data_IF_292024882832
#
_entry.id   IF_292024882832
#
_cell.length_a   1.000
_cell.length_b   1.000
_cell.length_c   1.000
_cell.angle_alpha   90.00
_cell.angle_beta   90.00
_cell.angle_gamma   90.00
#
_symmetry.space_group_name_H-M   'P 1'
#
loop_
_entity.id
_entity.type
_entity.pdbx_description
1 polymer ?
#
# COMPACT_ATOMS: atom_id res chain seq x y z
N UNK A 1 -24.79 -4.53 28.80
CA UNK A 1 -24.66 -4.43 27.05
C UNK A 1 -25.29 -3.12 26.54
N UNK A 2 -24.36 -2.77 25.53
CA UNK A 2 -24.40 -1.36 25.60
C UNK A 2 -25.08 -1.08 24.28
N UNK A 3 -26.14 -0.05 24.61
CA UNK A 3 -27.13 0.66 23.30
C UNK A 3 -26.66 0.82 22.11
N UNK A 4 -25.44 0.37 21.81
CA UNK A 4 -24.76 0.52 20.65
C UNK A 4 -24.51 -0.28 19.50
N UNK A 5 -24.83 -1.46 20.35
CA UNK A 5 -24.58 -3.17 19.58
C UNK A 5 -26.14 -3.05 19.25
N UNK A 6 -27.10 -2.88 19.83
CA UNK A 6 -28.56 -3.37 19.14
C UNK A 6 -28.69 -2.87 18.23
N UNK A 7 -28.52 -1.60 17.82
CA UNK A 7 -28.86 -0.69 16.13
C UNK A 7 -27.93 -1.57 14.76
N UNK A 8 -27.12 -2.25 15.05
CA UNK A 8 -26.38 -2.93 14.02
C UNK A 8 -26.92 -4.11 13.75
N UNK A 9 -27.86 -4.82 14.60
CA UNK A 9 -28.78 -5.90 13.95
C UNK A 9 -30.08 -5.56 12.18
N UNK A 10 -29.94 -4.46 12.28
CA UNK A 10 -31.23 -4.35 11.35
C UNK A 10 -31.09 -4.01 10.18
N UNK A 11 -30.03 -3.18 9.97
CA UNK A 11 -29.55 -3.14 8.17
C UNK A 11 -28.34 -2.66 8.16
N UNK A 12 -27.83 -3.89 6.89
CA UNK A 12 -26.90 -4.22 6.09
C UNK A 12 -25.61 -3.31 6.17
N UNK A 13 -24.91 -3.51 7.22
CA UNK A 13 -23.66 -2.92 6.89
C UNK A 13 -22.59 -4.48 6.31
N UNK A 14 -22.33 -4.27 4.72
CA UNK A 14 -21.38 -5.53 4.01
C UNK A 14 -20.09 -5.51 4.84
N UNK A 15 -19.66 -4.47 5.62
CA UNK A 15 -18.14 -4.54 6.32
C UNK A 15 -17.48 -5.57 6.36
N UNK A 16 -17.72 -6.48 6.41
CA UNK A 16 -17.55 -8.36 6.65
C UNK A 16 -16.45 -8.85 5.67
N UNK A 17 -17.31 -8.68 4.33
CA UNK A 17 -16.96 -9.51 3.19
C UNK A 17 -16.02 -8.86 2.27
N UNK A 18 -16.18 -7.55 2.11
CA UNK A 18 -15.39 -6.79 1.32
C UNK A 18 -13.80 -6.53 2.04
N UNK A 19 -14.11 -6.48 3.43
CA UNK A 19 -12.88 -6.39 4.31
C UNK A 19 -11.79 -7.62 4.06
N UNK A 20 -12.58 -8.85 4.44
CA UNK A 20 -11.82 -10.38 4.14
C UNK A 20 -11.15 -10.20 2.53
N UNK A 21 -12.47 -9.96 1.44
CA UNK A 21 -11.74 -10.27 0.00
C UNK A 21 -10.20 -9.69 -0.09
N UNK A 22 -10.67 -7.86 0.81
CA UNK A 22 -9.56 -7.32 0.50
C UNK A 22 -8.01 -7.77 0.96
N UNK A 23 -8.42 -8.53 2.01
CA UNK A 23 -7.07 -9.04 2.80
C UNK A 23 -6.35 -10.33 2.22
N UNK A 24 -7.36 -10.72 1.39
CA UNK A 24 -6.89 -12.37 0.27
C UNK A 24 -6.04 -11.56 -0.46
N UNK A 25 -6.73 -10.43 -1.05
CA UNK A 25 -6.49 -9.59 -2.87
C UNK A 25 -4.48 -9.42 -2.02
N UNK A 26 -4.52 -8.43 -0.64
CA UNK A 26 -3.24 -8.36 -0.71
C UNK A 26 -2.46 -9.57 0.01
N UNK A 27 -2.69 -10.61 0.62
CA UNK A 27 -2.09 -11.88 0.23
C UNK A 27 -1.44 -12.57 -0.70
N UNK A 28 -2.14 -12.61 -1.49
CA UNK A 28 -2.10 -12.63 -2.99
C UNK A 28 -0.77 -11.42 -3.37
N UNK A 29 -1.01 -10.73 -2.74
CA UNK A 29 -0.12 -9.33 -3.63
C UNK A 29 1.30 -9.57 -3.23
N UNK A 30 0.99 -9.90 -1.62
CA UNK A 30 1.82 -10.03 -0.54
C UNK A 30 2.95 -11.10 -1.31
N UNK A 31 2.19 -12.35 -1.51
CA UNK A 31 3.36 -13.34 -2.17
C UNK A 31 4.07 -13.28 -3.06
N UNK A 32 3.10 -12.76 -4.17
CA UNK A 32 3.73 -12.08 -5.41
C UNK A 32 5.03 -10.97 -5.90
N UNK A 33 4.89 -10.42 -4.72
CA UNK A 33 5.79 -9.38 -4.57
C UNK A 33 7.62 -10.38 -3.51
N UNK A 34 6.46 -10.97 -2.49
CA UNK A 34 8.13 -11.94 -2.01
C UNK A 34 8.83 -12.60 -3.12
N UNK A 35 7.99 -13.37 -3.73
CA UNK A 35 8.68 -13.99 -4.95
C UNK A 35 9.10 -13.25 -6.15
N UNK A 36 8.94 -12.22 -6.58
CA UNK A 36 9.22 -11.20 -7.23
C UNK A 36 10.59 -10.95 -6.62
N UNK A 37 10.59 -10.44 -5.42
CA UNK A 37 12.01 -10.10 -4.72
C UNK A 37 12.69 -11.01 -4.71
N UNK A 38 12.43 -12.40 -4.30
CA UNK A 38 13.15 -13.46 -4.64
C UNK A 38 14.26 -13.68 -5.43
N UNK A 39 13.27 -13.83 -6.47
CA UNK A 39 13.92 -13.93 -7.93
C UNK A 39 14.56 -12.90 -8.19
N UNK A 40 14.22 -11.66 -8.60
CA UNK A 40 15.07 -10.80 -8.47
C UNK A 40 16.52 -10.51 -7.61
N UNK A 41 16.70 -11.26 -5.94
CA UNK A 41 18.23 -11.29 -5.61
C UNK A 41 18.57 -12.03 -6.36
N UNK A 42 18.26 -13.40 -6.94
CA UNK A 42 18.51 -14.54 -7.15
C UNK A 42 19.28 -14.28 -8.59
N UNK A 43 18.75 -13.45 -9.31
CA UNK A 43 19.37 -13.19 -10.56
C UNK A 43 19.84 -11.79 -10.91
N UNK A 44 20.26 -10.67 -9.76
CA UNK A 44 20.49 -9.88 -9.80
C UNK A 44 22.27 -10.08 -9.29
N UNK A 45 22.83 -10.79 -8.92
CA UNK A 45 24.26 -10.83 -9.07
C UNK A 45 24.75 -11.24 -10.64
N UNK A 46 23.94 -11.58 -11.40
CA UNK A 46 24.38 -12.36 -12.76
C UNK A 46 24.19 -11.05 -13.75
N UNK A 47 23.38 -9.92 -13.48
CA UNK A 47 23.51 -8.46 -14.12
C UNK A 47 23.33 -7.56 -13.32
N UNK A 48 24.39 -6.68 -13.19
CA UNK A 48 24.28 -5.92 -12.31
C UNK A 48 23.49 -4.09 -13.51
N UNK A 49 22.19 -4.29 -13.19
CA UNK A 49 22.05 -3.02 -13.87
C UNK A 49 21.20 -1.61 -13.05
N UNK A 50 21.27 -0.84 -13.48
CA UNK A 50 20.35 0.21 -12.61
C UNK A 50 18.70 -0.12 -12.36
N UNK A 51 18.39 -0.68 -13.24
CA UNK A 51 17.02 -1.03 -13.37
C UNK A 51 16.58 -2.16 -12.16
N UNK A 52 17.74 -3.08 -12.63
CA UNK A 52 17.20 -4.33 -11.76
C UNK A 52 17.37 -3.69 -10.04
N UNK A 53 18.53 -3.10 -9.98
CA UNK A 53 18.11 -2.52 -8.40
C UNK A 53 17.17 -1.63 -7.74
N UNK A 54 16.96 -0.30 -8.65
CA UNK A 54 15.30 0.18 -8.84
C UNK A 54 14.26 -0.70 -8.41
N UNK A 55 14.51 -2.07 -9.34
CA UNK A 55 13.00 -2.99 -8.98
C UNK A 55 12.81 -3.66 -7.77
N UNK A 56 14.33 -3.78 -7.60
CA UNK A 56 14.15 -4.86 -6.00
C UNK A 56 13.79 -3.86 -5.02
N UNK A 57 14.02 -2.77 -5.07
CA UNK A 57 13.41 -1.76 -3.93
C UNK A 57 12.38 -1.36 -4.27
N UNK A 58 11.31 -1.24 -5.27
CA UNK A 58 9.94 -1.14 -5.23
C UNK A 58 9.72 -2.38 -4.77
N UNK A 59 9.76 -3.36 -4.87
CA UNK A 59 9.29 -4.94 -4.52
C UNK A 59 9.80 -4.52 -3.18
N UNK A 60 10.58 -4.64 -2.58
CA UNK A 60 10.78 -4.80 -1.03
C UNK A 60 9.97 -3.59 -0.44
N UNK A 61 9.74 -2.62 -0.85
CA UNK A 61 8.83 -1.45 -0.44
C UNK A 61 7.21 -1.74 -0.59
N UNK A 62 7.15 -2.41 -2.14
CA UNK A 62 5.69 -2.92 -1.93
C UNK A 62 5.59 -3.89 -0.84
N UNK A 63 6.23 -4.85 -0.64
CA UNK A 63 5.86 -6.15 0.81
C UNK A 63 6.13 -5.75 1.66
N UNK A 64 6.69 -4.46 2.39
CA UNK A 64 6.61 -3.95 3.49
C UNK A 64 5.38 -3.03 3.72
N UNK A 65 5.13 -2.20 2.55
CA UNK A 65 3.69 -2.20 2.37
C UNK A 65 2.49 -2.63 2.79
N UNK A 66 2.58 -3.83 1.85
CA UNK A 66 1.64 -4.90 2.33
C UNK A 66 1.41 -5.63 3.09
N UNK A 67 2.50 -5.93 3.49
CA UNK A 67 2.40 -6.42 4.95
C UNK A 67 1.75 -5.83 6.31
N UNK A 68 1.71 -4.43 6.26
CA UNK A 68 1.46 -3.53 7.11
C UNK A 68 -0.09 -3.71 6.93
N UNK A 69 -0.48 -3.22 5.45
CA UNK A 69 -1.78 -3.15 5.33
C UNK A 69 -2.51 -4.05 5.69
N UNK A 70 -2.28 -5.12 5.72
CA UNK A 70 -2.92 -7.16 6.43
C UNK A 70 -2.80 -6.40 7.22
N UNK A 71 -2.02 -6.70 8.02
CA UNK A 71 -1.70 -6.22 10.00
C UNK A 71 -2.71 -5.19 10.23
N UNK A 72 -3.34 -4.27 9.81
CA UNK A 72 -3.97 -3.22 9.82
C UNK A 72 -5.47 -3.94 9.97
N UNK A 73 -5.61 -4.64 8.53
CA UNK A 73 -7.06 -5.07 8.31
C UNK A 73 -7.38 -6.73 9.29
N UNK A 74 -6.50 -7.10 9.69
CA UNK A 74 -6.68 -8.08 10.14
C UNK A 74 -6.92 -7.99 11.70
N UNK A 75 -6.27 -6.52 11.95
CA UNK A 75 -6.53 -6.02 13.94
C UNK A 75 -8.30 -5.49 13.83
N UNK A 76 -8.66 -5.22 12.64
CA UNK A 76 -10.08 -4.46 12.34
C UNK A 76 -10.73 -6.15 12.36
N UNK A 77 -10.60 -6.72 11.42
CA UNK A 77 -11.48 -8.01 11.60
C UNK A 77 -11.69 -8.56 12.44
N UNK A 78 -10.13 -8.49 13.51
CA UNK A 78 -10.45 -9.53 14.84
C UNK A 78 -11.45 -8.30 15.65
N UNK A 79 -11.66 -7.32 15.82
CA UNK A 79 -11.97 -6.67 16.38
C UNK A 79 -13.65 -6.55 16.11
N UNK A 80 -13.93 -6.38 15.19
CA UNK A 80 -15.43 -6.86 14.46
C UNK A 80 -16.12 -8.09 14.76
N UNK A 81 -15.28 -9.26 15.12
CA UNK A 81 -15.29 -10.62 15.90
C UNK A 81 -15.65 -10.76 16.97
N UNK A 82 -14.54 -10.12 17.42
CA UNK A 82 -14.57 -9.89 18.99
C UNK A 82 -15.43 -9.12 19.40
N UNK A 83 -16.18 -8.01 18.89
CA UNK A 83 -17.05 -6.47 19.14
C UNK A 83 -16.37 -5.84 20.49
N UNK A 84 -15.02 -6.12 20.46
CA UNK A 84 -14.04 -5.82 22.04
C UNK A 84 -14.33 -3.96 21.77
N UNK A 85 -14.68 -3.32 20.57
CA UNK A 85 -14.44 -1.89 20.23
C UNK A 85 -15.09 -1.19 19.59
N UNK A 86 -15.67 -0.05 19.32
CA UNK A 86 -16.35 0.68 18.45
C UNK A 86 -15.55 1.36 17.79
N UNK A 87 -13.88 1.60 17.73
CA UNK A 87 -13.04 2.50 17.32
C UNK A 87 -13.49 2.22 15.66
N UNK A 88 -13.30 0.75 15.09
CA UNK A 88 -13.30 0.71 13.51
C UNK A 88 -15.02 1.38 12.95
N UNK A 89 -15.68 1.51 13.88
CA UNK A 89 -16.98 2.58 13.29
C UNK A 89 -16.77 3.85 12.92
N UNK A 90 -15.51 4.46 13.61
CA UNK A 90 -14.90 5.84 13.38
C UNK A 90 -14.64 5.72 11.82
N UNK A 91 -13.94 4.41 11.07
CA UNK A 91 -13.26 4.57 10.16
C UNK A 91 -14.15 4.79 9.03
N UNK A 92 -15.46 4.59 8.78
CA UNK A 92 -16.26 4.60 8.38
C UNK A 92 -17.11 5.47 7.91
N UNK A 93 -17.51 6.36 9.42
CA UNK A 93 -17.95 7.92 9.22
C UNK A 93 -16.60 8.62 8.62
N UNK A 94 -15.36 8.31 8.20
CA UNK A 94 -13.94 9.12 7.68
C UNK A 94 -13.23 8.29 7.01
N UNK A 95 -13.77 7.94 5.82
CA UNK A 95 -12.97 7.78 5.03
C UNK A 95 -11.10 6.66 4.93
N UNK A 96 -12.17 5.29 4.21
CA UNK A 96 -11.23 3.88 3.95
C UNK A 96 -9.43 4.74 2.93
N UNK A 97 -9.00 5.24 3.51
CA UNK A 97 -7.91 5.94 2.45
C UNK A 97 -7.32 7.18 2.78
N UNK A 98 -7.38 8.16 3.56
CA UNK A 98 -7.32 9.53 4.10
C UNK A 98 -6.62 9.73 5.82
N UNK A 99 -4.83 9.69 5.35
CA UNK A 99 -4.36 10.78 6.43
C UNK A 99 -4.79 11.04 7.57
N UNK A 100 -5.08 10.43 8.35
CA UNK A 100 -5.52 10.89 10.08
C UNK A 100 -4.14 11.48 10.33
N UNK A 101 -3.64 12.76 9.99
CA UNK A 101 -2.31 13.11 10.74
C UNK A 101 -3.23 13.58 12.29
N UNK A 102 -2.81 11.91 13.56
CA UNK A 102 -2.99 12.37 14.55
C UNK A 102 -2.38 13.72 15.16
N UNK A 103 -3.30 14.56 15.44
CA UNK A 103 -3.00 16.03 15.89
C UNK A 103 -4.49 16.75 16.09
N UNK A 104 -5.14 16.71 17.19
CA UNK A 104 -5.97 17.48 17.93
C UNK A 104 -7.34 17.64 17.78
N UNK A 105 -7.61 17.81 18.86
CA UNK A 105 -9.97 17.62 18.91
C UNK A 105 -9.95 19.53 19.08
N UNK A 106 -11.20 19.61 18.31
CA UNK A 106 -11.80 20.67 18.92
C UNK A 106 -13.22 20.63 17.52
N UNK A 107 -14.73 20.67 18.62
CA UNK A 107 -16.08 21.26 18.03
C UNK A 107 -16.88 20.37 18.09
N UNK A 108 -17.35 20.49 19.45
CA UNK A 108 -18.93 20.44 19.74
C UNK A 108 -20.15 19.87 19.14
N UNK A 109 -20.27 18.65 19.25
CA UNK A 109 -21.12 17.73 18.78
C UNK A 109 -20.73 16.28 19.20
N UNK A 110 -21.59 16.04 20.85
CA UNK A 110 -21.62 14.66 21.40
C UNK A 110 -21.74 13.86 20.23
N UNK A 111 -20.72 12.87 20.48
CA UNK A 111 -21.08 11.45 19.42
C UNK A 111 -20.44 10.72 21.74
N UNK A 112 -20.90 10.64 22.39
CA UNK A 112 -20.38 9.57 23.81
C UNK A 112 -20.37 8.59 23.14
N UNK A 113 -19.44 7.92 22.96
CA UNK A 113 -18.96 6.48 23.21
C UNK A 113 -17.83 5.81 22.24
N UNK A 114 -17.56 6.39 21.48
CA UNK A 114 -16.46 5.93 20.46
C UNK A 114 -14.87 5.41 20.90
N UNK A 115 -14.72 4.47 21.11
CA UNK A 115 -13.20 4.37 21.56
C UNK A 115 -12.34 5.31 20.42
N UNK A 116 -10.64 5.16 20.72
CA UNK A 116 -9.90 6.18 20.05
C UNK A 116 -9.07 4.97 19.40
N UNK A 117 -8.85 4.36 18.02
CA UNK A 117 -7.78 3.22 17.53
C UNK A 117 -6.60 3.67 18.22
N UNK A 118 -5.85 1.82 18.92
CA UNK A 118 -4.93 1.92 19.73
C UNK A 118 -3.98 2.20 18.87
N UNK A 119 -2.88 2.17 19.77
CA UNK A 119 -1.46 3.38 19.17
C UNK A 119 -0.90 2.15 18.09
N UNK A 120 -0.48 0.61 18.03
CA UNK A 120 -0.13 0.02 17.26
C UNK A 120 -0.46 -0.14 15.93
N UNK A 121 -1.91 0.02 15.50
CA UNK A 121 -2.74 0.45 14.45
C UNK A 121 -2.67 1.28 13.85
N UNK A 122 -2.27 2.83 14.24
CA UNK A 122 -1.92 4.01 14.20
C UNK A 122 0.10 4.04 13.58
N UNK A 123 0.37 3.44 14.29
CA UNK A 123 1.63 3.12 13.76
C UNK A 123 2.31 2.32 12.54
N UNK A 124 1.00 0.70 12.48
CA UNK A 124 1.37 0.21 11.49
C UNK A 124 0.52 0.99 9.94
N UNK A 125 -0.21 1.90 10.47
CA UNK A 125 -0.57 2.48 8.93
C UNK A 125 -0.06 3.90 8.74
N UNK A 126 0.93 4.29 9.38
CA UNK A 126 2.20 5.66 9.29
C UNK A 126 3.01 4.54 8.30
N UNK A 127 4.07 3.61 8.95
CA UNK A 127 4.63 3.07 8.06
C UNK A 127 3.63 2.19 6.82
N UNK A 128 2.82 1.81 6.62
CA UNK A 128 2.40 1.40 5.80
C UNK A 128 2.18 2.61 4.77
N UNK A 129 1.69 3.71 4.82
CA UNK A 129 1.42 4.74 3.93
C UNK A 129 2.87 5.71 3.91
N UNK A 130 3.83 5.44 4.59
CA UNK A 130 5.44 5.98 4.39
C UNK A 130 5.54 4.98 3.38
N UNK A 131 5.49 3.60 3.53
CA UNK A 131 6.36 2.64 2.26
C UNK A 131 5.41 2.61 0.94
N UNK A 132 4.38 2.97 1.17
CA UNK A 132 3.00 3.50 -0.46
C UNK A 132 4.51 4.88 -0.85
N UNK A 133 4.36 6.00 -0.35
CA UNK A 133 5.40 6.83 -1.13
C UNK A 133 6.55 6.56 -1.34
N UNK A 134 7.51 5.46 -0.52
CA UNK A 134 8.52 5.46 -0.97
C UNK A 134 8.57 4.02 -1.90
N UNK A 135 7.54 3.53 -2.15
CA UNK A 135 6.91 2.48 -3.16
C UNK A 135 7.14 3.50 -4.57
N UNK A 136 6.39 4.54 -4.18
CA UNK A 136 5.86 5.46 -5.51
C UNK A 136 7.51 6.08 -6.32
N UNK A 137 8.23 6.54 -5.57
CA UNK A 137 9.48 7.25 -5.40
C UNK A 137 9.97 5.93 -6.52
N UNK A 138 10.34 4.76 -5.89
CA UNK A 138 11.17 3.85 -6.76
C UNK A 138 10.59 3.19 -7.99
N UNK A 139 9.47 3.17 -7.89
CA UNK A 139 8.68 3.49 -9.05
C UNK A 139 9.09 4.18 -10.30
N UNK A 140 9.05 5.58 -9.97
CA UNK A 140 9.25 6.73 -10.57
C UNK A 140 10.88 6.64 -10.94
N UNK A 141 12.09 6.13 -10.18
CA UNK A 141 13.25 5.79 -10.51
C UNK A 141 13.36 4.89 -12.02
N UNK A 142 12.33 3.98 -11.52
CA UNK A 142 12.26 3.00 -12.87
C UNK A 142 11.58 3.20 -13.65
N UNK A 143 10.70 3.97 -13.69
CA UNK A 143 10.68 4.57 -14.91
C UNK A 143 11.25 5.79 -15.81
N UNK A 144 12.07 6.20 -14.72
CA UNK A 144 13.74 7.26 -15.52
C UNK A 144 14.65 6.15 -16.03
N UNK A 145 14.87 5.38 -15.70
CA UNK A 145 15.72 4.35 -15.74
C UNK A 145 15.33 3.85 -16.88
N UNK A 146 14.16 3.30 -17.51
CA UNK A 146 13.98 2.47 -18.72
C UNK A 146 13.97 3.31 -19.77
N UNK A 147 13.39 5.02 -19.46
CA UNK A 147 13.84 5.98 -20.43
C UNK A 147 14.83 6.11 -20.83
N UNK A 148 15.95 6.46 -20.42
CA UNK A 148 17.34 6.07 -20.25
C UNK A 148 17.52 5.13 -21.64
N UNK A 149 17.85 3.98 -20.53
CA UNK A 149 17.51 2.83 -21.55
C UNK A 149 17.16 2.65 -23.13
N UNK A 150 15.99 3.26 -23.37
CA UNK A 150 14.70 3.25 -24.50
C UNK A 150 15.74 4.45 -25.27
N UNK A 151 16.25 5.63 -24.92
CA UNK A 151 16.51 6.67 -25.33
C UNK A 151 18.06 6.38 -26.20
N UNK A 152 19.09 5.62 -25.02
CA UNK A 152 20.61 5.32 -25.91
C UNK A 152 20.22 3.69 -26.44
N UNK A 153 19.26 3.17 -26.72
CA UNK A 153 19.22 2.40 -27.45
C UNK A 153 18.35 2.56 -29.12
N UNK A 154 17.79 3.54 -28.77
CA UNK A 154 17.66 4.09 -30.31
C UNK A 154 18.34 4.92 -30.77
N UNK A 155 19.37 5.66 -30.03
CA UNK A 155 20.82 6.58 -30.22
C UNK A 155 21.60 5.20 -30.77
N UNK A 156 21.26 4.07 -30.48
CA UNK A 156 22.65 3.05 -31.02
C UNK A 156 21.70 2.79 -32.58
N UNK A 157 20.40 2.88 -31.99
CA UNK A 157 19.75 2.15 -33.95
C UNK A 157 19.96 2.78 -34.96
N UNK A 158 19.68 4.17 -34.46
CA UNK A 158 20.02 5.47 -35.67
C UNK A 158 21.55 5.81 -35.16
N UNK A 159 22.52 5.18 -36.59
CA UNK A 159 23.89 5.53 -36.73
C UNK A 159 23.17 7.44 -36.90
N UNK A 160 24.24 8.20 -36.08
CA UNK A 160 24.28 9.80 -36.68
C UNK A 160 25.81 9.68 -38.36
N UNK A 161 24.95 9.34 -39.26
CA UNK A 161 25.37 9.42 -40.26
C UNK A 161 24.93 8.70 -41.37
N UNK A 162 23.23 9.02 -41.47
CA UNK A 162 22.68 9.35 -42.85
C UNK A 162 23.15 10.77 -43.51
N UNK A 163 23.85 11.06 -43.72
CA UNK A 163 24.52 11.80 -44.89
C UNK A 163 24.53 11.41 -46.35
N UNK A 164 23.08 11.30 -46.46
CA UNK A 164 22.72 10.80 -47.80
C UNK A 164 23.41 12.15 -48.89
N UNK A 165 24.50 11.74 -49.30
CA UNK A 165 25.32 12.36 -50.64
C UNK A 165 24.80 11.66 -51.78
N UNK A 166 23.52 12.02 -52.21
CA UNK A 166 23.05 11.80 -53.96
C UNK A 166 22.74 13.02 -54.78
N UNK A 167 23.96 13.79 -55.47
CA UNK A 167 24.30 13.53 -56.63
C UNK A 167 23.06 13.26 -57.54
#
# INVERSE_FOLDING_TARGET
>A
MSPAISYLDEESYPFPVWSFLYAIVLGVACVASVAATWTLRKYSKLVSSCVCSAMLHFFIWKSIYTLFRIAVVSAVIHQYLCKTSTWFILDEDHDVGGFRFIGREVGTGSSPGLCEPPYYVKICLFIGDASLISGAYWMLILVVELLRLVVRRLRCWCPKGSTYAGR
#
